data_IF_047573599229
#
_entry.id   IF_047573599229
#
_cell.length_a   1.000
_cell.length_b   1.000
_cell.length_c   1.000
_cell.angle_alpha   90.00
_cell.angle_beta   90.00
_cell.angle_gamma   90.00
#
_symmetry.space_group_name_H-M   'P 1'
#
loop_
_entity.id
_entity.type
_entity.pdbx_description
1 polymer ?
#
# COMPACT_ATOMS: atom_id res chain seq x y z
N UNK A 1 50.99 -16.17 3.86
CA UNK A 1 49.80 -16.67 3.34
C UNK A 1 48.80 -16.29 2.86
N UNK A 2 48.54 -16.92 1.73
CA UNK A 2 47.36 -15.91 0.85
C UNK A 2 45.86 -17.08 1.48
N UNK A 3 45.82 -17.69 2.35
CA UNK A 3 44.95 -18.35 3.24
C UNK A 3 44.07 -16.80 3.67
N UNK A 4 45.05 -16.23 4.52
CA UNK A 4 44.79 -14.74 5.49
C UNK A 4 43.99 -13.36 3.98
N UNK A 5 44.28 -13.87 2.76
CA UNK A 5 43.81 -12.84 1.65
C UNK A 5 42.60 -13.04 1.10
N UNK A 6 42.55 -14.44 1.77
CA UNK A 6 41.22 -15.09 1.32
C UNK A 6 40.24 -14.69 2.16
N UNK A 7 39.83 -14.54 3.12
CA UNK A 7 38.94 -13.84 4.54
C UNK A 7 38.67 -12.86 4.04
N UNK A 8 39.19 -11.61 3.19
CA UNK A 8 38.73 -10.26 3.25
C UNK A 8 37.50 -10.31 2.47
N UNK A 9 36.60 -10.72 1.52
CA UNK A 9 36.04 -10.88 1.17
C UNK A 9 34.63 -10.63 1.81
N UNK A 10 34.72 -10.51 2.21
CA UNK A 10 33.19 -10.71 3.53
C UNK A 10 33.26 -10.01 4.49
N UNK A 11 34.21 -8.65 4.38
CA UNK A 11 34.02 -7.52 5.48
C UNK A 11 32.99 -6.29 5.39
N UNK A 12 31.73 -6.54 5.32
CA UNK A 12 30.95 -4.90 5.32
C UNK A 12 32.15 -3.66 5.73
N UNK A 13 32.28 -3.10 5.54
CA UNK A 13 33.04 -1.82 5.30
C UNK A 13 32.80 -1.11 7.36
N UNK A 14 33.31 -0.59 7.64
CA UNK A 14 32.76 -0.16 9.16
C UNK A 14 31.74 0.36 8.87
N UNK A 15 31.91 1.48 8.27
CA UNK A 15 30.93 2.25 7.87
C UNK A 15 29.37 1.81 7.56
N UNK A 16 29.44 0.71 6.53
CA UNK A 16 28.39 -0.04 6.14
C UNK A 16 27.84 -0.80 7.58
N UNK A 17 28.94 -1.28 8.47
CA UNK A 17 28.40 -1.76 9.68
C UNK A 17 27.64 -1.05 10.24
N UNK A 18 28.14 -0.10 10.97
CA UNK A 18 27.51 1.22 11.40
C UNK A 18 26.23 1.41 11.04
N UNK A 19 25.48 1.68 9.79
CA UNK A 19 24.28 1.32 9.52
C UNK A 19 23.74 0.47 9.67
N UNK A 20 24.38 -0.79 9.26
CA UNK A 20 23.32 -2.02 9.50
C UNK A 20 22.76 -2.01 10.92
N UNK A 21 23.91 -1.49 12.22
CA UNK A 21 23.62 -2.09 13.41
C UNK A 21 22.59 -0.49 13.72
N UNK A 22 22.31 0.40 13.46
CA UNK A 22 21.68 1.74 13.61
C UNK A 22 20.09 1.27 13.49
N UNK A 23 20.42 0.69 11.65
CA UNK A 23 18.82 0.08 11.33
C UNK A 23 18.40 -1.06 12.38
N UNK A 24 18.94 -1.88 12.64
CA UNK A 24 18.66 -2.88 13.27
C UNK A 24 18.08 -2.78 14.57
N UNK A 25 18.83 -2.31 15.84
CA UNK A 25 18.02 -1.16 16.83
C UNK A 25 17.33 -0.13 16.64
N UNK A 26 17.13 0.23 15.75
CA UNK A 26 16.15 1.30 15.28
C UNK A 26 14.64 0.22 14.76
N UNK A 27 14.66 -0.92 14.16
CA UNK A 27 13.53 -1.25 13.87
C UNK A 27 13.14 -2.70 15.14
N UNK A 28 14.26 -2.54 15.95
CA UNK A 28 13.68 -2.89 17.73
C UNK A 28 12.80 -2.04 18.41
N UNK A 29 13.69 -0.44 18.25
CA UNK A 29 12.86 0.22 19.15
C UNK A 29 11.60 0.74 18.44
N UNK A 30 11.70 0.49 17.34
CA UNK A 30 9.96 0.65 16.55
C UNK A 30 8.87 -0.49 16.78
N UNK A 31 9.15 -1.55 17.43
CA UNK A 31 8.54 -2.66 17.72
C UNK A 31 7.93 -2.51 19.30
N UNK A 32 9.23 -1.89 20.08
CA UNK A 32 8.71 -1.39 21.31
C UNK A 32 7.93 -0.18 21.43
N UNK A 33 7.85 0.28 20.31
CA UNK A 33 7.06 1.88 20.29
C UNK A 33 7.87 2.92 21.01
N UNK A 34 8.86 2.92 21.07
CA UNK A 34 10.22 3.82 21.30
C UNK A 34 10.23 5.08 20.29
N UNK A 35 9.23 5.66 19.37
CA UNK A 35 9.31 5.62 17.71
C UNK A 35 10.36 6.96 17.38
N UNK A 36 10.45 7.80 18.86
CA UNK A 36 11.14 9.12 18.53
C UNK A 36 12.78 8.78 18.21
N UNK A 37 13.05 7.82 19.51
CA UNK A 37 14.84 6.87 19.32
C UNK A 37 14.88 6.23 17.82
N UNK A 38 13.78 5.38 17.42
CA UNK A 38 13.83 4.67 16.06
C UNK A 38 14.09 5.55 15.44
N UNK A 39 13.07 6.92 15.18
CA UNK A 39 13.45 7.84 13.93
C UNK A 39 14.78 8.80 13.93
N UNK A 40 15.24 8.94 14.83
CA UNK A 40 16.80 9.67 14.49
C UNK A 40 17.83 8.62 14.10
N UNK A 41 17.33 6.80 14.78
CA UNK A 41 18.38 5.84 14.08
C UNK A 41 18.51 5.97 12.29
N UNK A 42 17.15 5.67 12.53
CA UNK A 42 16.73 5.48 10.87
C UNK A 42 17.16 6.98 10.22
N UNK A 43 16.96 8.27 11.09
CA UNK A 43 17.81 9.61 10.21
C UNK A 43 18.90 9.29 9.49
N UNK A 44 19.99 8.92 11.10
CA UNK A 44 20.90 8.72 10.53
C UNK A 44 21.40 7.73 9.56
N UNK A 45 20.69 6.70 9.09
CA UNK A 45 20.89 5.73 8.15
C UNK A 45 20.33 6.06 6.74
N UNK A 46 19.51 7.22 6.66
CA UNK A 46 19.13 7.84 5.55
C UNK A 46 20.35 8.87 5.43
N UNK A 47 21.24 9.11 6.17
CA UNK A 47 22.11 10.58 6.14
C UNK A 47 23.57 9.47 5.57
N UNK A 48 24.13 8.81 5.91
CA UNK A 48 24.70 7.56 5.36
C UNK A 48 24.77 6.87 4.65
N UNK A 49 23.15 5.94 4.39
CA UNK A 49 23.57 5.75 2.80
C UNK A 49 22.52 5.45 2.48
N UNK A 50 22.56 6.86 1.19
CA UNK A 50 21.65 7.55 0.61
C UNK A 50 21.76 6.85 -1.01
N UNK A 51 19.83 7.12 -1.24
CA UNK A 51 19.83 5.94 -1.77
C UNK A 51 19.09 4.41 -1.52
N UNK A 52 19.03 4.05 0.20
CA UNK A 52 18.31 2.92 0.52
C UNK A 52 17.19 3.34 0.63
N UNK A 53 16.20 3.18 -0.21
CA UNK A 53 14.64 3.24 0.45
C UNK A 53 14.20 2.55 1.40
N UNK A 54 14.89 2.16 2.23
CA UNK A 54 14.20 1.30 3.12
C UNK A 54 14.34 1.63 4.65
N UNK A 55 15.45 2.66 4.91
CA UNK A 55 15.90 3.80 5.22
C UNK A 55 14.45 4.69 5.57
N UNK A 56 14.48 5.62 4.81
CA UNK A 56 13.12 6.38 4.87
C UNK A 56 11.73 5.84 5.16
N UNK A 57 11.43 4.73 4.36
CA UNK A 57 10.32 3.99 4.73
C UNK A 57 10.25 3.91 5.95
N UNK A 58 11.10 3.16 6.45
CA UNK A 58 11.04 2.97 8.49
C UNK A 58 11.01 3.78 9.05
N UNK A 59 11.36 4.93 8.89
CA UNK A 59 11.67 6.71 9.50
C UNK A 59 9.86 6.40 9.15
N UNK A 60 9.32 6.88 7.97
CA UNK A 60 8.22 7.31 8.12
C UNK A 60 6.81 6.31 8.62
N UNK A 61 7.19 4.89 8.93
CA UNK A 61 6.91 3.98 9.53
C UNK A 61 6.38 4.43 11.23
N UNK A 62 7.44 4.61 11.86
CA UNK A 62 7.92 5.49 13.07
C UNK A 62 7.27 7.00 13.00
N UNK A 63 6.85 7.77 12.29
CA UNK A 63 6.51 9.15 11.92
C UNK A 63 5.07 8.76 12.29
N UNK A 64 4.52 8.07 11.45
CA UNK A 64 3.40 7.61 10.59
C UNK A 64 2.63 7.11 12.21
N UNK A 65 3.31 6.34 13.21
CA UNK A 65 2.73 6.00 14.43
C UNK A 65 2.55 6.91 15.30
N UNK A 66 3.76 7.45 15.42
CA UNK A 66 4.13 9.08 16.38
C UNK A 66 2.75 9.68 15.91
N UNK A 67 2.20 9.92 14.60
CA UNK A 67 0.84 11.21 14.64
C UNK A 67 1.57 11.94 13.37
N UNK A 68 2.85 12.42 13.36
CA UNK A 68 3.61 13.17 12.55
C UNK A 68 3.56 12.58 11.08
N UNK A 69 2.37 12.61 10.28
CA UNK A 69 1.78 12.02 8.98
C UNK A 69 2.40 12.62 7.90
N UNK A 70 2.29 14.37 8.03
CA UNK A 70 3.19 15.10 7.04
C UNK A 70 4.43 14.90 6.83
N UNK A 71 5.05 14.49 8.11
CA UNK A 71 6.02 13.83 8.26
C UNK A 71 6.59 12.60 7.21
N UNK A 72 5.57 11.22 7.70
CA UNK A 72 5.83 9.85 7.23
C UNK A 72 5.14 10.25 5.64
N UNK A 73 4.63 11.06 5.31
CA UNK A 73 4.29 11.36 3.38
C UNK A 73 5.89 11.69 2.74
N UNK A 74 6.53 12.80 3.47
CA UNK A 74 7.75 12.79 2.88
C UNK A 74 8.88 12.01 3.01
N UNK A 75 8.74 10.61 3.77
CA UNK A 75 9.42 9.76 3.80
C UNK A 75 9.28 8.66 2.96
N UNK A 76 7.90 8.45 3.03
CA UNK A 76 7.28 7.43 1.63
C UNK A 76 7.59 7.95 0.28
N UNK A 77 7.62 9.21 -0.26
CA UNK A 77 7.57 9.98 -1.54
C UNK A 77 9.05 9.59 -1.83
N UNK A 78 9.87 9.92 -0.45
CA UNK A 78 11.48 9.57 -0.84
C UNK A 78 11.62 8.45 -1.19
N UNK A 79 11.57 7.21 -0.02
CA UNK A 79 11.69 6.13 -0.72
C UNK A 79 10.78 5.94 -2.28
N UNK A 80 9.93 6.15 -2.62
CA UNK A 80 9.17 5.48 -3.71
C UNK A 80 10.17 6.41 -4.87
N UNK A 81 10.83 7.70 -4.41
CA UNK A 81 11.26 8.28 -5.51
C UNK A 81 12.70 7.67 -5.92
N UNK A 82 13.37 7.27 -4.79
CA UNK A 82 14.08 5.79 -4.98
C UNK A 82 14.15 4.87 -5.88
N UNK A 83 12.72 3.81 -5.32
CA UNK A 83 12.84 2.67 -6.15
C UNK A 83 12.42 3.07 -7.62
N UNK A 84 11.61 3.98 -7.75
CA UNK A 84 11.76 4.66 -9.29
C UNK A 84 12.66 5.24 -9.97
N UNK A 85 13.64 6.08 -9.69
CA UNK A 85 14.79 6.74 -9.81
C UNK A 85 15.48 5.58 -10.60
N UNK A 86 15.68 3.84 -9.40
CA UNK A 86 16.70 2.88 -10.11
C UNK A 86 15.70 2.06 -10.80
N UNK A 87 15.13 2.21 -11.65
CA UNK A 87 13.82 1.52 -12.50
C UNK A 87 13.38 -0.01 -11.44
N UNK A 88 13.02 0.29 -10.05
CA UNK A 88 12.48 -0.58 -9.29
C UNK A 88 11.23 -0.53 -9.06
N UNK A 89 10.33 -1.39 -8.98
CA UNK A 89 9.17 -1.11 -8.51
C UNK A 89 8.87 -0.94 -6.97
N UNK A 90 8.27 0.01 -6.44
CA UNK A 90 8.07 0.44 -5.22
C UNK A 90 7.19 -1.03 -4.49
N UNK A 91 7.95 -1.24 -3.12
CA UNK A 91 6.45 -2.65 -2.93
C UNK A 91 5.35 -1.87 -2.89
N UNK A 92 4.07 -2.78 -2.76
CA UNK A 92 3.18 -2.19 -2.41
C UNK A 92 2.99 -1.93 -1.25
N UNK A 93 3.37 -2.76 0.01
CA UNK A 93 3.31 -2.21 1.44
C UNK A 93 3.67 -0.85 1.56
N UNK A 94 4.70 -0.18 1.05
CA UNK A 94 5.28 1.42 0.99
C UNK A 94 3.65 1.78 0.42
N UNK A 95 3.45 1.80 -0.77
CA UNK A 95 2.56 2.48 -1.57
C UNK A 95 1.07 2.64 0.03
N UNK A 96 0.88 1.71 0.29
CA UNK A 96 -0.25 1.25 1.36
C UNK A 96 -0.01 2.37 2.48
N UNK A 97 1.18 2.40 2.88
CA UNK A 97 1.75 2.82 4.16
C UNK A 97 1.49 4.66 3.57
N UNK A 98 2.17 4.78 2.44
CA UNK A 98 2.24 6.75 1.56
C UNK A 98 0.38 7.15 1.93
N UNK A 99 -0.43 5.95 1.63
CA UNK A 99 -1.74 6.49 1.05
C UNK A 99 -2.37 6.20 2.90
N UNK A 100 -1.92 5.31 3.64
CA UNK A 100 -2.48 5.92 5.23
C UNK A 100 -2.19 7.39 5.73
N UNK A 101 -0.74 7.64 5.76
CA UNK A 101 -0.52 8.58 5.69
C UNK A 101 -0.82 9.90 4.97
N UNK A 102 -1.47 9.59 4.08
CA UNK A 102 -1.97 11.20 2.94
C UNK A 102 -3.64 10.76 4.03
N UNK A 103 -4.16 9.77 3.89
CA UNK A 103 -5.40 10.22 3.98
C UNK A 103 -5.58 11.11 5.35
N UNK A 104 -5.03 11.36 6.37
CA UNK A 104 -5.12 12.46 7.44
C UNK A 104 -5.23 13.75 6.74
N UNK A 105 -4.42 14.08 5.65
CA UNK A 105 -4.33 15.04 4.99
C UNK A 105 -4.82 15.56 3.83
N UNK A 106 -6.00 16.52 3.86
CA UNK A 106 -6.97 16.74 3.03
C UNK A 106 -6.54 17.68 1.70
N UNK A 107 -4.74 18.07 1.87
CA UNK A 107 -4.28 18.59 0.77
C UNK A 107 -3.78 17.16 -0.02
N UNK A 108 -3.62 15.99 0.09
CA UNK A 108 -3.32 14.61 -0.43
C UNK A 108 -3.52 13.55 -0.96
N UNK A 109 -5.33 13.71 -0.95
CA UNK A 109 -6.44 13.24 -1.04
C UNK A 109 -6.32 12.04 -2.69
N UNK A 110 -6.21 12.88 -3.72
CA UNK A 110 -6.11 12.58 -5.06
C UNK A 110 -4.41 11.64 -5.15
N UNK A 111 -3.39 11.86 -4.07
CA UNK A 111 -2.21 10.98 -4.09
C UNK A 111 -2.66 9.42 -3.46
N UNK A 112 -3.57 9.93 -2.64
CA UNK A 112 -4.00 8.55 -1.49
C UNK A 112 -4.74 7.46 -2.93
N UNK A 113 -5.80 8.51 -3.32
CA UNK A 113 -6.75 7.51 -4.07
C UNK A 113 -5.47 6.87 -5.50
N UNK A 114 -4.79 7.69 -5.65
CA UNK A 114 -3.91 6.58 -6.78
C UNK A 114 -2.98 5.86 -6.29
N UNK A 115 -2.92 5.90 -5.26
CA UNK A 115 -1.92 4.70 -4.49
C UNK A 115 -3.05 3.50 -4.01
N UNK A 116 -3.93 3.84 -3.87
CA UNK A 116 -4.82 2.84 -3.45
C UNK A 116 -5.27 1.51 -4.40
N UNK A 117 -5.56 2.51 -5.73
CA UNK A 117 -6.07 1.99 -7.16
C UNK A 117 -4.72 1.29 -7.58
N UNK A 118 -3.62 1.65 -7.91
CA UNK A 118 -2.24 1.01 -7.80
C UNK A 118 -2.13 0.07 -7.39
N UNK A 119 -2.16 0.00 -5.98
CA UNK A 119 -1.98 -0.77 -4.73
C UNK A 119 -3.01 -2.11 -5.14
N UNK A 120 -4.46 -1.78 -5.88
CA UNK A 120 -5.50 -2.61 -6.13
C UNK A 120 -5.35 -3.30 -7.37
N UNK A 121 -5.31 -2.48 -8.59
CA UNK A 121 -4.93 -3.57 -9.71
C UNK A 121 -3.72 -4.49 -9.85
N UNK A 122 -2.55 -3.92 -9.41
CA UNK A 122 -1.31 -4.59 -9.04
C UNK A 122 -1.01 -6.16 -8.28
N UNK A 123 -2.94 -6.15 -6.99
CA UNK A 123 -3.22 -7.28 -6.85
C UNK A 123 -3.83 -8.27 -7.86
N UNK A 124 -4.39 -7.52 -8.63
CA UNK A 124 -5.54 -8.17 -9.39
C UNK A 124 -4.67 -8.77 -10.82
N UNK A 125 -4.03 -7.80 -11.13
CA UNK A 125 -2.83 -8.43 -12.36
C UNK A 125 -1.64 -8.52 -11.74
N UNK A 126 -1.22 -9.78 -11.65
CA UNK A 126 0.26 -9.69 -10.72
C UNK A 126 1.46 -9.58 -11.61
N UNK A 127 0.64 -9.83 -13.04
CA UNK A 127 2.13 -9.98 -14.00
C UNK A 127 2.07 -8.73 -14.55
N UNK A 128 1.23 -7.97 -14.56
CA UNK A 128 1.20 -6.50 -15.11
C UNK A 128 2.38 -5.19 -15.09
N UNK A 129 3.42 -5.11 -15.26
CA UNK A 129 4.43 -3.90 -14.90
C UNK A 129 3.68 -2.56 -13.86
N UNK A 130 3.78 -2.23 -13.27
CA UNK A 130 3.54 -0.73 -12.79
C UNK A 130 3.45 0.33 -13.65
N UNK A 131 3.81 0.61 -14.34
CA UNK A 131 4.10 1.51 -15.59
C UNK A 131 2.88 0.86 -16.67
N UNK A 132 2.80 -0.50 -16.93
CA UNK A 132 1.65 -0.35 -17.55
C UNK A 132 0.46 -0.42 -16.27
N UNK A 133 0.16 -0.25 -15.53
CA UNK A 133 -1.22 0.00 -14.43
C UNK A 133 -1.52 1.43 -14.55
N UNK A 134 0.08 2.38 -14.41
CA UNK A 134 -0.05 3.79 -14.41
C UNK A 134 -0.54 4.29 -15.52
N UNK A 135 -0.44 4.04 -16.62
CA UNK A 135 -0.88 4.17 -17.79
C UNK A 135 -2.38 3.87 -17.85
N UNK A 136 -2.98 2.87 -17.53
CA UNK A 136 -4.14 2.42 -17.83
C UNK A 136 -5.23 3.38 -16.14
N UNK A 137 -4.38 3.94 -15.57
CA UNK A 137 -5.13 4.39 -14.37
C UNK A 137 -4.97 6.54 -15.34
N UNK A 138 -4.23 6.30 -15.31
CA UNK A 138 -3.92 7.83 -16.32
C UNK A 138 -5.00 7.56 -17.26
N UNK A 139 -5.52 6.79 -17.93
CA UNK A 139 -6.60 6.56 -19.12
C UNK A 139 -7.71 7.23 -18.20
N UNK A 140 -7.90 6.20 -17.28
CA UNK A 140 -9.17 6.12 -16.11
C UNK A 140 -9.23 7.20 -15.84
N UNK A 141 -8.84 8.46 -15.46
CA UNK A 141 -9.10 9.55 -15.12
C UNK A 141 -9.54 9.46 -13.28
N UNK A 142 -9.03 8.65 -12.80
CA UNK A 142 -9.14 8.29 -11.54
C UNK A 142 -8.98 9.24 -10.81
N UNK A 143 -9.50 10.75 -10.56
CA UNK A 143 -8.45 11.88 -10.12
C UNK A 143 -9.39 12.75 -8.63
N UNK A 144 -9.85 11.34 -7.61
CA UNK A 144 -11.19 12.07 -6.55
C UNK A 144 -11.85 10.63 -6.39
N UNK A 145 -12.38 10.60 -4.99
CA UNK A 145 -13.13 9.80 -4.51
C UNK A 145 -13.99 9.97 -4.82
N UNK A 146 -15.07 10.90 -5.56
CA UNK A 146 -16.08 10.63 -6.33
C UNK A 146 -16.18 10.28 -7.93
N UNK A 147 -14.85 10.16 -8.12
CA UNK A 147 -14.79 9.54 -9.52
C UNK A 147 -14.52 7.52 -8.92
N UNK A 148 -14.00 7.28 -7.96
CA UNK A 148 -13.63 6.16 -7.53
C UNK A 148 -15.09 5.31 -7.22
N UNK A 149 -15.97 5.94 -6.10
CA UNK A 149 -17.13 5.76 -5.20
C UNK A 149 -17.77 5.35 -6.67
N UNK A 150 -18.07 6.03 -7.62
CA UNK A 150 -18.80 5.47 -9.26
C UNK A 150 -18.54 4.47 -9.80
N UNK A 151 -16.68 4.79 -9.98
CA UNK A 151 -16.81 3.07 -10.83
C UNK A 151 -16.57 1.76 -9.95
N UNK A 152 -16.71 2.18 -8.02
CA UNK A 152 -16.91 0.68 -7.22
C UNK A 152 -18.64 0.48 -7.26
N UNK A 153 -19.06 1.50 -7.45
CA UNK A 153 -20.95 1.40 -7.61
C UNK A 153 -21.73 1.17 -8.58
N UNK A 154 -20.94 1.43 -9.85
CA UNK A 154 -21.57 1.24 -10.94
C UNK A 154 -21.26 -0.09 -11.54
N UNK A 155 -22.44 -1.12 -11.50
CA UNK A 155 -22.20 -2.09 -12.28
C UNK A 155 -21.52 -2.80 -13.54
N UNK A 156 -20.68 -3.84 -12.55
CA UNK A 156 -19.63 -4.11 -13.39
C UNK A 156 -19.97 -5.31 -14.45
N UNK A 157 -20.16 -5.51 -15.43
CA UNK A 157 -20.37 -6.45 -16.02
C UNK A 157 -19.90 -8.00 -15.92
N UNK A 158 -20.67 -8.78 -16.26
CA UNK A 158 -20.41 -10.04 -15.95
C UNK A 158 -19.34 -11.35 -16.16
N UNK A 159 -18.36 -10.31 -16.92
CA UNK A 159 -17.37 -10.84 -16.76
C UNK A 159 -15.99 -10.84 -15.42
N UNK A 160 -16.64 -10.01 -14.47
CA UNK A 160 -16.22 -9.67 -13.59
C UNK A 160 -16.79 -10.11 -12.05
N UNK A 161 -16.24 -11.70 -12.69
CA UNK A 161 -16.72 -12.56 -11.45
C UNK A 161 -15.87 -12.44 -9.99
N UNK A 162 -14.92 -12.27 -9.65
CA UNK A 162 -14.25 -11.72 -8.75
C UNK A 162 -13.82 -9.79 -8.52
N UNK A 163 -14.00 -9.39 -7.64
CA UNK A 163 -13.65 -8.44 -7.22
C UNK A 163 -14.45 -7.05 -6.32
N UNK A 164 -15.23 -7.43 -5.27
CA UNK A 164 -15.97 -6.90 -4.31
C UNK A 164 -15.76 -7.19 -3.16
N UNK A 165 -15.26 -7.25 -2.30
CA UNK A 165 -15.31 -7.90 -0.66
C UNK A 165 -15.45 -6.30 0.00
N UNK A 166 -15.22 -5.17 -1.00
CA UNK A 166 -15.32 -4.07 -0.02
C UNK A 166 -17.29 -3.23 -0.27
N UNK A 167 -17.95 -3.85 -1.84
CA UNK A 167 -19.07 -3.52 -1.72
C UNK A 167 -19.48 -4.41 -0.29
N UNK A 168 -19.34 -5.76 -0.16
CA UNK A 168 -19.84 -6.81 0.91
C UNK A 168 -20.10 -5.52 2.73
N UNK A 169 -18.87 -5.09 2.36
CA UNK A 169 -18.71 -3.89 3.85
C UNK A 169 -19.20 -2.77 3.94
N UNK A 170 -19.53 -2.01 2.55
CA UNK A 170 -20.00 -1.02 2.34
C UNK A 170 -21.34 -1.01 2.62
N UNK A 171 -22.15 -2.03 1.92
CA UNK A 171 -24.11 -2.66 1.48
C UNK A 171 -24.26 -2.94 2.97
N UNK A 172 -23.61 -3.98 3.35
CA UNK A 172 -23.66 -4.39 5.04
C UNK A 172 -24.13 -3.32 6.10
N UNK A 173 -22.93 -2.06 5.69
CA UNK A 173 -23.25 -1.26 6.65
C UNK A 173 -24.69 -0.02 6.72
N UNK A 174 -24.88 -0.06 5.12
CA UNK A 174 -26.21 0.88 4.75
C UNK A 174 -27.42 -0.27 5.09
N UNK A 175 -27.42 -1.42 5.44
CA UNK A 175 -28.51 -2.40 5.21
C UNK A 175 -28.88 -2.88 6.38
N UNK A 176 -27.98 -2.42 7.56
CA UNK A 176 -28.35 -3.71 9.42
C UNK A 176 -28.07 -4.50 8.95
N UNK A 177 -27.80 -5.61 8.28
CA UNK A 177 -27.49 -6.99 8.14
C UNK A 177 -25.94 -7.81 8.42
N UNK A 178 -25.89 -8.21 9.36
CA UNK A 178 -24.87 -9.20 10.35
C UNK A 178 -24.35 -10.47 8.82
N UNK A 179 -22.78 -10.30 8.90
CA UNK A 179 -22.28 -11.03 7.52
C UNK A 179 -22.59 -12.61 8.15
N UNK A 180 -23.33 -13.47 7.46
CA UNK A 180 -23.20 -14.78 7.64
C UNK A 180 -21.82 -15.07 6.38
N UNK A 181 -20.84 -15.91 7.08
CA UNK A 181 -19.42 -16.13 6.43
C UNK A 181 -19.71 -16.99 5.07
N UNK A 182 -18.91 -16.70 3.83
CA UNK A 182 -19.58 -17.67 3.11
C UNK A 182 -17.86 -18.73 2.66
N UNK A 183 -18.03 -19.78 3.22
CA UNK A 183 -17.25 -20.80 2.11
C UNK A 183 -18.08 -21.68 1.89
N UNK A 184 -18.13 -21.95 0.79
CA UNK A 184 -19.41 -23.05 0.22
C UNK A 184 -18.81 -22.66 -1.43
N UNK A 185 -18.38 -23.37 -1.82
CA UNK A 185 -17.97 -23.22 -3.72
C UNK A 185 -20.07 -23.45 -4.16
N UNK A 186 -19.97 -23.49 -5.85
CA UNK A 186 -21.07 -23.35 -6.29
C UNK A 186 -21.86 -24.66 -6.86
N UNK A 187 -23.04 -24.83 -5.80
CA UNK A 187 -23.65 -25.95 -6.84
C UNK A 187 -24.19 -24.85 -8.23
N UNK A 188 -23.95 -25.38 -8.56
CA UNK A 188 -24.47 -24.80 -10.41
C UNK A 188 -26.30 -24.99 -10.27
N UNK A 189 -27.43 -25.71 -10.10
CA UNK A 189 -28.57 -25.41 -10.30
C UNK A 189 -29.68 -24.54 -9.88
N UNK A 190 -30.35 -24.24 -10.35
CA UNK A 190 -31.93 -24.09 -10.34
C UNK A 190 -31.95 -22.62 -9.17
N UNK A 191 -32.09 -21.46 -9.78
CA UNK A 191 -33.36 -20.67 -9.28
C UNK A 191 -33.88 -19.56 -10.76
N UNK A 192 -35.03 -19.74 -10.95
CA UNK A 192 -35.81 -18.92 -12.48
C UNK A 192 -35.58 -17.64 -11.89
N UNK A 193 -35.55 -16.38 -13.11
CA UNK A 193 -35.64 -15.45 -12.91
C UNK A 193 -37.48 -15.47 -12.33
N UNK A 194 -37.96 -15.00 -11.84
CA UNK A 194 -39.08 -14.39 -11.55
C UNK A 194 -39.20 -12.79 -11.01
N UNK A 195 -39.13 -12.16 -12.53
CA UNK A 195 -39.44 -11.01 -11.97
C UNK A 195 -40.89 -10.25 -12.76
N UNK A 196 -41.94 -9.68 -11.57
CA UNK A 196 -43.22 -9.33 -12.23
C UNK A 196 -43.10 -7.94 -11.75
N UNK A 197 -43.25 -7.42 -12.51
CA UNK A 197 -43.74 -5.48 -12.26
C UNK A 197 -45.38 -5.63 -12.28
N UNK A 198 -45.68 -4.98 -11.25
CA UNK A 198 -47.05 -3.86 -11.16
C UNK A 198 -47.00 -4.46 -9.50
N UNK A 199 -48.11 -3.59 -8.78
CA UNK A 199 -48.58 -2.34 -8.90
C UNK A 199 -49.37 -1.73 -7.58
N UNK A 200 -49.32 -0.80 -6.77
CA UNK A 200 -50.63 -0.22 -6.26
C UNK A 200 -50.54 -0.26 -4.64
N UNK A 201 -50.57 0.94 -4.02
CA UNK A 201 -51.85 1.39 -3.15
C UNK A 201 -51.86 0.71 -1.86
N UNK A 202 -51.56 1.18 -0.67
CA UNK A 202 -52.14 1.24 0.00
C UNK A 202 -51.77 2.72 1.19
#
# INVERSE_FOLDING_TARGET
DAATAKFAEHALDSRSRGVLLRWTLGVCLEALSFYEAAIGLFASCVAEDYGNPVHPYNRGVCQLRAGAFRAACRDFDLAVSWCIGRGLSPPLLLLARRALAGARLPDRQAEVWADFELVRRRMAHPDMSIRAIQRELALDRISSYGQYQRLVEEPQTSEAAHRHWAAGIVAARHMGCSFGAPFGGPDIRAARCGWSPDGGGG
#
